data_IF_617786069623
#
_entry.id   IF_617786069623
#
_cell.length_a   1.000
_cell.length_b   1.000
_cell.length_c   1.000
_cell.angle_alpha   90.00
_cell.angle_beta   90.00
_cell.angle_gamma   90.00
#
_symmetry.space_group_name_H-M   'P 1'
#
loop_
_entity.id
_entity.type
_entity.pdbx_description
1 polymer ?
#
# COMPACT_ATOMS: atom_id res chain seq x y z
N UNK A 1 -10.81 37.52 -11.43
CA UNK A 1 -10.47 36.83 -10.37
C UNK A 1 -10.46 34.89 -10.34
N UNK A 2 -9.21 34.03 -10.74
CA UNK A 2 -8.61 33.06 -11.35
C UNK A 2 -9.11 32.40 -11.22
N UNK A 3 -10.40 31.57 -11.98
CA UNK A 3 -11.10 29.74 -12.15
C UNK A 3 -10.03 29.14 -13.04
N UNK A 4 -8.94 28.63 -11.36
CA UNK A 4 -7.98 27.88 -11.83
C UNK A 4 -8.63 26.62 -12.13
N UNK A 5 -8.94 26.02 -13.43
CA UNK A 5 -9.93 24.85 -13.75
C UNK A 5 -8.03 23.91 -13.29
N UNK A 6 -8.08 23.21 -12.12
CA UNK A 6 -7.14 22.23 -11.52
C UNK A 6 -7.74 20.67 -12.81
N UNK A 7 -7.10 20.62 -13.56
CA UNK A 7 -7.29 19.36 -14.40
C UNK A 7 -6.99 18.00 -13.28
N UNK A 8 -8.27 17.97 -12.69
CA UNK A 8 -8.61 16.86 -11.54
C UNK A 8 -8.97 15.87 -12.80
N UNK A 9 -7.85 14.83 -13.18
CA UNK A 9 -7.76 13.72 -13.24
C UNK A 9 -8.40 13.39 -12.45
N UNK A 10 -9.46 13.62 -12.49
CA UNK A 10 -10.36 12.30 -11.47
C UNK A 10 -10.59 11.53 -12.77
N UNK A 11 -9.96 10.16 -12.53
CA UNK A 11 -10.56 8.67 -12.78
C UNK A 11 -12.26 8.39 -12.10
N UNK A 12 -12.68 9.16 -12.69
CA UNK A 12 -14.11 9.53 -12.75
C UNK A 12 -14.84 7.91 -12.52
N UNK A 13 -14.20 6.52 -13.05
CA UNK A 13 -14.94 5.71 -13.28
C UNK A 13 -14.23 4.53 -11.96
N UNK A 14 -15.38 4.59 -11.21
CA UNK A 14 -14.82 3.29 -9.75
C UNK A 14 -13.98 2.63 -10.39
N UNK A 15 -13.44 1.73 -9.77
CA UNK A 15 -12.52 0.63 -9.97
C UNK A 15 -13.23 -0.36 -10.52
N UNK A 16 -12.75 -1.21 -11.21
CA UNK A 16 -13.44 -2.38 -11.58
C UNK A 16 -13.35 -3.28 -10.32
N UNK A 17 -14.71 -3.89 -10.12
CA UNK A 17 -15.28 -4.68 -8.71
C UNK A 17 -13.63 -6.06 -9.17
N UNK A 18 -13.48 -6.54 -9.94
CA UNK A 18 -12.11 -7.62 -9.89
C UNK A 18 -11.09 -6.95 -9.16
N UNK A 19 -10.53 -5.45 -9.25
CA UNK A 19 -9.54 -4.89 -9.19
C UNK A 19 -9.68 -4.73 -7.31
N UNK A 20 -11.05 -4.26 -7.32
CA UNK A 20 -10.97 -3.76 -5.92
C UNK A 20 -10.78 -5.39 -4.86
N UNK A 21 -11.43 -6.47 -5.53
CA UNK A 21 -11.32 -7.60 -4.45
C UNK A 21 -10.11 -8.45 -4.67
N UNK A 22 -9.49 -7.66 -5.65
CA UNK A 22 -7.80 -8.55 -5.45
C UNK A 22 -6.89 -7.08 -4.37
N UNK A 23 -7.00 -5.55 -4.27
CA UNK A 23 -6.75 -4.71 -3.80
C UNK A 23 -6.90 -5.20 -2.06
N UNK A 24 -8.01 -5.28 -2.25
CA UNK A 24 -8.39 -5.83 -0.32
C UNK A 24 -7.18 -6.82 0.34
N UNK A 25 -7.51 -7.94 -0.35
CA UNK A 25 -6.22 -8.81 0.72
C UNK A 25 -4.79 -8.39 0.16
N UNK A 26 -4.02 -7.76 -1.07
CA UNK A 26 -3.13 -7.14 -1.21
C UNK A 26 -2.95 -6.02 -0.26
N UNK A 27 -3.58 -5.21 0.72
CA UNK A 27 -4.12 -4.27 1.54
C UNK A 27 -3.38 -5.30 2.78
N UNK A 28 -4.29 -5.98 3.14
CA UNK A 28 -3.54 -7.02 4.01
C UNK A 28 -2.43 -8.23 4.19
N UNK A 29 -2.26 -8.54 3.45
CA UNK A 29 -1.01 -9.35 2.61
C UNK A 29 -0.04 -8.14 3.40
N UNK A 30 -0.10 -6.88 2.45
CA UNK A 30 1.17 -6.03 2.20
C UNK A 30 1.39 -5.68 4.05
N UNK A 31 0.32 -5.56 5.27
CA UNK A 31 0.58 -5.33 6.22
C UNK A 31 1.01 -6.54 7.32
N UNK A 32 0.82 -7.27 6.80
CA UNK A 32 0.92 -8.87 7.38
C UNK A 32 2.80 -8.88 7.31
N UNK A 33 2.93 -8.66 5.85
CA UNK A 33 4.24 -8.76 4.96
C UNK A 33 5.23 -8.00 5.74
N UNK A 34 4.56 -6.58 5.78
CA UNK A 34 5.55 -5.66 6.65
C UNK A 34 5.57 -5.95 7.79
N UNK A 35 4.89 -6.48 8.99
CA UNK A 35 5.08 -6.70 9.88
C UNK A 35 6.08 -7.89 10.29
N UNK A 36 5.60 -9.38 9.49
CA UNK A 36 6.72 -10.13 9.60
C UNK A 36 8.81 -9.96 9.18
N UNK A 37 8.56 -8.64 8.06
CA UNK A 37 9.74 -8.26 7.56
C UNK A 37 10.71 -7.44 8.79
N UNK A 38 10.04 -6.77 9.20
CA UNK A 38 10.21 -5.63 10.40
C UNK A 38 10.56 -6.56 11.66
N UNK A 39 10.02 -7.88 11.83
CA UNK A 39 10.32 -8.05 13.02
C UNK A 39 11.47 -9.60 12.69
N UNK A 40 11.94 -9.93 11.34
CA UNK A 40 13.05 -10.91 10.62
C UNK A 40 14.34 -9.35 10.52
N UNK A 41 14.04 -8.27 10.15
CA UNK A 41 15.04 -7.33 10.28
C UNK A 41 15.27 -7.16 11.80
N UNK A 42 14.40 -6.90 12.56
CA UNK A 42 15.10 -6.94 13.99
C UNK A 42 15.67 -7.87 14.93
N UNK A 43 15.52 -9.14 14.52
CA UNK A 43 15.77 -10.83 14.76
C UNK A 43 16.94 -10.76 14.45
N UNK A 44 17.30 -10.65 12.85
CA UNK A 44 18.84 -10.23 12.13
C UNK A 44 19.32 -9.22 12.98
N UNK A 45 19.21 -8.40 13.27
CA UNK A 45 19.86 -7.34 14.12
C UNK A 45 20.41 -7.62 15.86
N UNK A 46 19.89 -8.71 16.26
CA UNK A 46 20.22 -9.10 17.29
C UNK A 46 21.27 -10.62 17.36
N UNK A 47 21.26 -11.23 16.27
CA UNK A 47 22.80 -11.89 15.93
C UNK A 47 24.31 -11.44 16.09
N UNK A 48 24.85 -12.42 16.60
CA UNK A 48 26.52 -12.03 16.59
C UNK A 48 26.83 -11.19 15.67
N UNK A 49 26.75 -12.38 14.33
CA UNK A 49 27.36 -12.34 12.75
C UNK A 49 26.42 -12.21 11.85
N UNK A 50 25.56 -10.95 12.15
CA UNK A 50 24.42 -10.37 11.38
C UNK A 50 24.36 -11.01 10.06
N UNK A 51 23.90 -11.86 8.78
CA UNK A 51 24.07 -12.03 7.63
C UNK A 51 23.53 -10.63 7.08
N UNK A 52 24.56 -10.01 6.14
CA UNK A 52 23.90 -8.87 5.31
C UNK A 52 23.23 -8.97 4.37
N UNK A 53 23.20 -10.42 3.84
CA UNK A 53 22.30 -10.29 2.26
C UNK A 53 20.92 -10.28 3.30
N UNK A 54 20.71 -10.98 4.29
CA UNK A 54 19.25 -11.17 5.07
C UNK A 54 19.09 -9.57 5.77
N UNK A 55 19.42 -8.98 6.13
CA UNK A 55 19.61 -8.10 6.22
C UNK A 55 18.55 -6.73 5.13
N UNK A 56 19.91 -7.05 3.98
CA UNK A 56 19.53 -6.04 2.78
C UNK A 56 17.88 -6.33 2.39
N UNK A 57 17.62 -7.73 2.43
CA UNK A 57 16.51 -8.23 2.09
C UNK A 57 15.47 -7.65 2.91
N UNK A 58 15.51 -8.46 4.47
CA UNK A 58 14.65 -7.57 5.29
C UNK A 58 14.49 -6.29 5.04
N UNK A 59 15.31 -5.52 4.73
CA UNK A 59 15.46 -3.96 4.48
C UNK A 59 14.59 -3.63 3.58
N UNK A 60 14.58 -4.19 2.67
CA UNK A 60 14.04 -3.89 1.11
C UNK A 60 12.67 -4.03 1.75
N UNK A 61 12.06 -5.34 2.06
CA UNK A 61 10.34 -5.88 2.51
C UNK A 61 10.12 -4.54 3.83
N UNK A 62 11.26 -4.58 4.45
CA UNK A 62 10.24 -3.19 5.57
C UNK A 62 10.00 -2.16 4.62
N UNK A 63 10.56 -1.32 3.65
CA UNK A 63 9.85 -0.33 2.95
C UNK A 63 9.01 -0.71 1.73
N UNK A 64 9.42 -1.59 0.95
CA UNK A 64 8.69 -2.26 0.01
C UNK A 64 6.81 -2.27 0.59
N UNK A 65 7.05 -3.01 1.49
CA UNK A 65 5.19 -3.39 1.70
C UNK A 65 4.45 -2.32 2.73
N UNK A 66 5.03 -1.63 3.26
CA UNK A 66 4.20 -0.03 3.61
C UNK A 66 3.85 0.58 2.21
N UNK A 67 4.86 0.59 1.47
CA UNK A 67 4.59 1.55 -0.02
C UNK A 67 3.55 0.56 -0.73
N UNK A 68 3.65 -0.68 -1.16
CA UNK A 68 2.34 -1.10 -1.42
C UNK A 68 0.70 -1.37 -0.60
N UNK A 69 0.59 -1.05 0.75
CA UNK A 69 -0.39 -0.82 1.52
C UNK A 69 -0.74 0.34 1.38
N UNK A 70 0.15 1.18 0.98
CA UNK A 70 -0.69 2.89 1.07
C UNK A 70 -1.10 3.40 -0.37
N UNK A 71 -0.41 2.59 -1.14
CA UNK A 71 -1.26 2.39 -2.35
C UNK A 71 -2.02 1.91 -2.86
N UNK A 72 -2.33 0.64 -2.34
CA UNK A 72 -3.87 -0.46 -2.46
C UNK A 72 -4.90 0.63 -1.06
N UNK A 73 -4.34 1.32 -0.16
CA UNK A 73 -5.11 1.70 0.84
C UNK A 73 -5.83 3.40 0.07
N UNK A 74 -4.96 4.06 -0.79
CA UNK A 74 -5.03 5.12 -1.29
C UNK A 74 -6.36 4.71 -2.77
N UNK A 75 -5.74 4.08 -3.17
CA UNK A 75 -6.77 3.26 -4.30
C UNK A 75 -8.00 2.68 -3.39
N UNK A 76 -8.39 2.22 -3.15
CA UNK A 76 -9.64 1.81 -2.18
C UNK A 76 -10.14 3.15 -1.77
N UNK A 77 -9.73 3.98 -1.20
CA UNK A 77 -10.70 4.61 -0.53
C UNK A 77 -10.90 6.10 -1.77
N UNK A 78 -10.24 6.03 -2.73
CA UNK A 78 -10.74 7.05 -3.97
C UNK A 78 -11.71 6.19 -4.27
N UNK A 79 -11.93 5.06 -4.43
CA UNK A 79 -13.16 3.88 -5.54
C UNK A 79 -14.14 4.20 -4.26
N UNK A 80 -14.13 3.76 -3.00
CA UNK A 80 -15.53 4.26 -2.12
C UNK A 80 -15.75 5.69 -2.47
N UNK A 81 -15.10 7.03 -2.11
CA UNK A 81 -15.40 8.13 -2.39
C UNK A 81 -16.14 7.95 -3.75
N UNK A 82 -15.74 7.66 -4.71
CA UNK A 82 -16.25 7.64 -5.88
C UNK A 82 -17.41 7.11 -6.09
N UNK A 83 -17.82 5.82 -5.59
CA UNK A 83 -19.22 4.91 -5.51
C UNK A 83 -20.18 6.42 -4.70
N UNK A 84 -19.54 6.21 -3.15
CA UNK A 84 -20.31 7.36 -2.42
C UNK A 84 -21.00 8.67 -3.29
N UNK A 85 -20.15 9.25 -3.85
CA UNK A 85 -20.73 10.38 -4.66
C UNK A 85 -22.14 9.81 -5.68
N UNK A 86 -22.13 8.75 -6.20
CA UNK A 86 -22.69 8.73 -7.31
C UNK A 86 -24.25 8.04 -6.25
N UNK A 87 -24.55 7.27 -5.13
CA UNK A 87 -25.42 6.95 -4.05
C UNK A 87 -25.64 7.89 -3.60
N UNK A 88 -25.45 8.98 -3.65
CA UNK A 88 -25.96 10.44 -2.81
C UNK A 88 -26.42 11.63 -3.76
#
# INVERSE_FOLDING_TARGET
>A
MRTRRRTQWRTQYPLPERTVRVLRPVRLLSAVGFLLETTLFALTLTEEEPSTSTLTWTGIGAVYFPLLFLLAHRMLRKDSRARASREG
#
